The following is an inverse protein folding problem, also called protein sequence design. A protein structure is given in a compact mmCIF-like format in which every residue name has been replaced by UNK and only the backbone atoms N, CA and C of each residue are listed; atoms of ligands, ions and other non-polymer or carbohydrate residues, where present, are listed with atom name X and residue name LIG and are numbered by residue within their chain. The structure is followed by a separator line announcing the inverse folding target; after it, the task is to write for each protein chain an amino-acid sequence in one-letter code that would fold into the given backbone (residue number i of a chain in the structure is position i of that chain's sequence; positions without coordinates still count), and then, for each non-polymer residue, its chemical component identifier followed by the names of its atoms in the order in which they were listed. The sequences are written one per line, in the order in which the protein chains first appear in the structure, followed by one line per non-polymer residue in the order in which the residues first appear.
data_IF_760164311616
#
_entry.id   IF_760164311616
#
_cell.length_a   1.000
_cell.length_b   1.000
_cell.length_c   1.000
_cell.angle_alpha   90.00
_cell.angle_beta   90.00
_cell.angle_gamma   90.00
#
_symmetry.space_group_name_H-M   'P 1'
#
loop_
_entity.id
_entity.type
_entity.pdbx_description
1 polymer ?
#
# COMPACT_ATOMS: atom_id res chain seq x y z
N UNK A 1 33.39 -14.60 36.33
CA UNK A 1 31.97 -13.98 36.90
C UNK A 1 31.79 -12.74 35.59
N UNK A 2 30.92 -13.81 34.56
CA UNK A 2 30.49 -12.94 33.49
C UNK A 2 29.44 -11.97 33.90
N UNK A 3 29.71 -10.69 33.67
CA UNK A 3 29.20 -9.54 34.04
C UNK A 3 27.90 -9.49 32.79
N UNK A 4 26.53 -9.57 33.75
CA UNK A 4 25.47 -9.48 32.74
C UNK A 4 25.13 -7.87 32.14
N UNK A 5 26.16 -7.72 31.14
CA UNK A 5 26.06 -6.77 30.35
C UNK A 5 23.94 -6.45 29.78
N UNK A 6 23.32 -6.36 30.55
CA UNK A 6 21.62 -5.11 30.58
C UNK A 6 21.91 -4.29 29.22
N UNK A 7 21.46 -4.86 28.02
CA UNK A 7 21.97 -3.93 26.80
C UNK A 7 20.64 -2.78 27.26
N UNK A 8 20.99 -1.29 26.87
CA UNK A 8 20.23 -0.59 27.12
C UNK A 8 19.17 -0.41 26.53
N UNK A 9 17.72 0.59 27.26
CA UNK A 9 16.51 0.31 26.83
C UNK A 9 16.68 1.52 25.17
N UNK A 10 15.86 0.51 24.84
CA UNK A 10 15.11 0.94 23.26
C UNK A 10 15.06 2.66 23.21
N UNK A 11 15.30 3.16 22.56
CA UNK A 11 15.33 4.97 22.30
C UNK A 11 13.41 4.98 21.91
N UNK A 12 13.01 6.23 21.94
CA UNK A 12 11.72 6.47 21.54
C UNK A 12 11.38 5.69 20.14
N UNK A 13 12.49 6.25 19.29
CA UNK A 13 12.44 5.94 17.53
C UNK A 13 12.80 4.46 17.41
N UNK A 14 13.08 3.73 18.14
CA UNK A 14 13.85 2.02 17.85
C UNK A 14 12.44 1.77 18.27
N UNK A 15 11.47 1.91 19.16
CA UNK A 15 10.14 1.94 19.58
C UNK A 15 8.82 2.01 18.70
N UNK A 16 8.79 3.02 18.51
CA UNK A 16 8.50 3.29 16.86
C UNK A 16 8.47 2.25 15.72
N UNK A 17 9.78 1.94 15.34
CA UNK A 17 10.16 2.01 14.33
C UNK A 17 9.90 0.13 14.34
N UNK A 18 10.16 -0.49 15.68
CA UNK A 18 9.54 -2.01 16.29
C UNK A 18 8.06 -2.01 16.21
N UNK A 19 7.64 -1.49 16.32
CA UNK A 19 5.97 -1.24 16.22
C UNK A 19 5.18 -1.15 14.55
N UNK A 20 6.11 -0.35 14.31
CA UNK A 20 5.61 -0.18 12.61
C UNK A 20 6.19 -1.99 12.26
N UNK A 21 7.17 -1.83 12.44
CA UNK A 21 7.48 -3.72 11.72
C UNK A 21 6.64 -4.48 12.57
N UNK A 22 5.86 -4.38 13.52
CA UNK A 22 5.34 -5.64 13.96
C UNK A 22 3.91 -5.27 13.39
N UNK A 23 3.28 -3.82 12.93
CA UNK A 23 2.02 -4.04 12.33
C UNK A 23 2.10 -4.33 10.85
N UNK A 24 3.12 -3.94 10.12
CA UNK A 24 2.90 -4.61 8.74
C UNK A 24 3.45 -6.06 8.76
N UNK A 25 4.38 -6.87 9.87
CA UNK A 25 4.40 -7.89 10.01
C UNK A 25 2.67 -9.00 9.89
N UNK A 26 2.31 -8.28 11.27
CA UNK A 26 0.50 -8.53 11.19
C UNK A 26 -0.72 -8.39 9.95
N UNK A 27 -0.40 -7.47 9.01
CA UNK A 27 -1.11 -6.92 7.58
C UNK A 27 -0.51 -8.16 6.95
N UNK A 28 0.52 -8.52 6.51
CA UNK A 28 0.89 -9.21 5.54
C UNK A 28 0.65 -10.93 5.81
N UNK A 29 0.70 -11.15 7.29
CA UNK A 29 0.09 -12.63 7.51
C UNK A 29 -1.26 -12.65 7.12
N UNK A 30 -2.10 -11.67 7.14
CA UNK A 30 -3.70 -11.70 6.59
C UNK A 30 -3.79 -11.54 4.73
N UNK A 31 -2.56 -11.23 4.09
CA UNK A 31 -2.55 -11.42 2.98
C UNK A 31 -1.75 -12.82 2.55
N UNK A 32 -3.08 -13.67 1.55
CA UNK A 32 -2.21 -14.67 1.09
C UNK A 32 -1.40 -14.89 0.03
N UNK A 33 -1.85 -13.39 -0.73
CA UNK A 33 -1.08 -13.72 -1.82
C UNK A 33 -0.85 -12.18 -2.46
N UNK A 34 0.39 -11.86 -3.16
CA UNK A 34 0.48 -10.38 -3.24
C UNK A 34 1.17 -10.10 -4.66
N UNK A 35 0.04 -9.46 -6.34
CA UNK A 35 0.58 -9.34 -7.09
C UNK A 35 0.78 -8.08 -7.43
N UNK A 36 1.94 -7.96 -7.39
CA UNK A 36 2.53 -6.21 -8.18
C UNK A 36 2.83 -6.20 -10.08
N UNK A 37 2.07 -5.35 -10.20
CA UNK A 37 1.80 -4.72 -11.63
C UNK A 37 2.86 -3.64 -11.37
N UNK A 38 3.97 -3.97 -12.83
CA UNK A 38 5.16 -3.28 -12.58
C UNK A 38 5.14 -2.36 -14.37
N UNK A 39 5.81 -1.58 -14.63
CA UNK A 39 5.86 -1.52 -16.38
C UNK A 39 7.30 -0.16 -16.31
N UNK A 40 8.18 -0.77 -16.86
CA UNK A 40 9.57 0.14 -17.35
C UNK A 40 9.01 1.57 -18.07
N UNK A 41 8.19 1.57 -18.34
CA UNK A 41 7.06 3.09 -19.07
C UNK A 41 6.35 3.45 -18.34
N UNK A 42 5.62 4.69 -18.57
CA UNK A 42 4.23 5.43 -17.94
C UNK A 42 3.42 5.14 -19.20
N UNK A 43 2.00 5.15 -19.38
CA UNK A 43 0.93 4.93 -20.60
C UNK A 43 1.01 3.75 -21.07
N UNK A 44 1.95 2.61 -20.06
CA UNK A 44 1.46 1.53 -21.26
C UNK A 44 0.24 0.42 -20.61
N UNK A 45 -0.55 1.10 -19.97
CA UNK A 45 -1.91 0.27 -19.15
C UNK A 45 -1.63 -0.85 -18.32
N UNK A 46 -0.62 -0.21 -17.30
CA UNK A 46 -0.37 -0.81 -16.30
C UNK A 46 -1.56 -1.07 -14.90
N UNK A 47 -1.81 0.13 -14.98
CA UNK A 47 -2.82 0.28 -13.71
C UNK A 47 -4.24 0.10 -14.42
N UNK A 48 -4.66 -0.40 -15.81
CA UNK A 48 -5.70 -0.75 -16.74
C UNK A 48 -5.44 -2.52 -16.22
N UNK A 49 -4.65 -2.92 -16.14
CA UNK A 49 -4.01 -4.30 -16.47
C UNK A 49 -4.25 -4.82 -14.35
N UNK A 50 -4.09 -3.81 -13.58
CA UNK A 50 -4.35 -4.06 -11.78
C UNK A 50 -5.35 -4.02 -11.89
N UNK A 51 -6.46 -3.10 -12.48
CA UNK A 51 -7.71 -2.75 -12.17
C UNK A 51 -8.23 -3.99 -12.81
N UNK A 52 -8.29 -4.28 -13.74
CA UNK A 52 -9.15 -5.35 -14.57
C UNK A 52 -9.08 -6.96 -13.71
N UNK A 53 -7.41 -7.03 -13.35
CA UNK A 53 -6.82 -8.54 -12.80
C UNK A 53 -8.19 -8.42 -11.35
N UNK A 54 -7.79 -7.46 -10.38
CA UNK A 54 -8.38 -7.29 -8.77
C UNK A 54 -10.04 -7.86 -9.26
N UNK A 55 -10.97 -7.00 -10.46
CA UNK A 55 -12.12 -6.64 -10.82
C UNK A 55 -12.64 -8.63 -10.94
N UNK A 56 -11.61 -8.61 -12.01
CA UNK A 56 -11.39 -10.47 -12.53
C UNK A 56 -11.56 -11.74 -11.24
N UNK A 57 -10.81 -11.26 -10.21
CA UNK A 57 -10.82 -11.87 -9.19
C UNK A 57 -11.94 -11.84 -7.98
N UNK A 58 -12.44 -10.20 -7.50
CA UNK A 58 -13.33 -10.32 -6.87
C UNK A 58 -14.92 -10.68 -7.55
N UNK A 59 -14.81 -10.86 -8.85
CA UNK A 59 -16.25 -11.62 -9.61
C UNK A 59 -16.18 -13.24 -9.61
N UNK A 60 -14.58 -13.78 -8.49
CA UNK A 60 -14.69 -14.62 -8.54
C UNK A 60 -15.13 -15.16 -7.51
N UNK A 61 -15.26 -14.18 -6.31
CA UNK A 61 -15.87 -14.59 -5.15
C UNK A 61 -14.19 -14.64 -4.07
N UNK A 62 -13.26 -14.19 -4.81
CA UNK A 62 -11.85 -13.82 -4.08
C UNK A 62 -11.97 -12.21 -2.82
N UNK A 63 -11.80 -12.18 -1.92
CA UNK A 63 -11.48 -11.59 -1.00
C UNK A 63 -9.93 -10.25 -1.78
N UNK A 64 -10.10 -9.40 -2.39
CA UNK A 64 -8.81 -8.27 -2.88
C UNK A 64 -8.90 -7.15 -2.70
N UNK A 65 -7.86 -6.64 -2.54
CA UNK A 65 -7.30 -5.81 -1.98
C UNK A 65 -6.10 -4.61 -3.57
N UNK A 66 -6.78 -3.64 -4.02
CA UNK A 66 -6.20 -3.21 -4.71
C UNK A 66 -5.55 -1.57 -4.05
N UNK A 67 -4.38 -1.77 -4.43
CA UNK A 67 -3.65 -1.08 -3.72
C UNK A 67 -2.77 0.21 -5.09
N UNK A 68 -3.27 1.41 -4.79
CA UNK A 68 -2.40 1.98 -6.06
C UNK A 68 -1.42 3.26 -5.29
N UNK A 69 -0.26 3.04 -5.60
CA UNK A 69 1.05 3.69 -5.06
C UNK A 69 1.45 4.96 -5.99
N UNK A 70 1.06 4.61 -7.15
CA UNK A 70 1.44 5.56 -8.42
C UNK A 70 1.05 7.14 -7.93
N UNK A 71 2.05 7.99 -6.93
CA UNK A 71 2.13 9.54 -6.35
C UNK A 71 1.81 10.29 -8.01
N UNK A 72 2.40 10.09 -9.43
CA UNK A 72 2.43 11.02 -10.66
C UNK A 72 1.60 11.03 -11.14
N UNK A 73 0.65 10.35 -11.21
CA UNK A 73 -0.40 9.87 -11.89
C UNK A 73 -1.38 8.72 -11.43
N UNK A 74 -2.09 8.68 -10.27
CA UNK A 74 -3.12 8.03 -9.93
C UNK A 74 -4.00 7.72 -10.53
N UNK A 75 -4.54 6.56 -11.38
CA UNK A 75 -5.48 6.04 -12.37
C UNK A 75 -6.40 5.06 -11.83
N UNK A 76 -6.16 4.69 -10.87
CA UNK A 76 -7.37 3.61 -10.63
C UNK A 76 -8.61 4.49 -10.11
N UNK A 77 -7.89 4.87 -9.28
CA UNK A 77 -10.04 5.78 -8.85
C UNK A 77 -10.67 6.47 -10.21
N UNK A 78 -9.71 7.11 -11.17
CA UNK A 78 -10.26 7.40 -12.49
C UNK A 78 -10.97 6.28 -13.27
N UNK A 79 -10.42 4.99 -13.18
CA UNK A 79 -11.04 3.79 -13.75
C UNK A 79 -11.90 2.74 -13.14
N UNK A 80 -11.85 3.22 -12.30
CA UNK A 80 -13.25 2.93 -11.09
C UNK A 80 -14.77 3.87 -10.85
N UNK A 81 -14.25 4.70 -11.51
CA UNK A 81 -15.26 6.29 -10.84
C UNK A 81 -15.19 6.32 -9.15
N UNK A 82 -14.35 6.06 -8.99
CA UNK A 82 -14.17 6.50 -7.55
C UNK A 82 -13.55 7.98 -6.61
N UNK A 83 -13.32 8.49 -8.34
CA UNK A 83 -13.38 10.25 -7.79
C UNK A 83 -13.98 10.79 -6.70
N UNK A 84 -13.35 11.74 -6.21
CA UNK A 84 -13.45 12.32 -4.98
C UNK A 84 -13.97 11.87 -3.53
N UNK A 85 -14.05 10.52 -3.81
CA UNK A 85 -14.20 9.64 -2.80
C UNK A 85 -12.70 9.84 -1.91
N UNK A 86 -13.21 9.54 -0.24
CA UNK A 86 -12.14 9.76 0.76
C UNK A 86 -11.67 8.32 1.43
N UNK A 87 -10.67 7.93 1.58
CA UNK A 87 -10.49 7.04 3.10
C UNK A 87 -10.85 8.04 4.22
N UNK A 88 -11.97 6.76 4.67
CA UNK A 88 -12.56 7.75 5.85
C UNK A 88 -11.40 6.89 7.37
N UNK A 89 -11.14 8.29 8.01
CA UNK A 89 -11.27 7.85 9.39
C UNK A 89 -9.81 6.99 9.77
N UNK A 90 -9.31 7.36 10.57
CA UNK A 90 -8.74 6.59 11.40
C UNK A 90 -9.35 5.91 12.58
N UNK A 91 -9.91 4.70 12.40
CA UNK A 91 -10.48 3.60 13.19
C UNK A 91 -9.36 3.24 14.03
N UNK A 92 -9.74 2.68 15.30
CA UNK A 92 -8.16 1.79 15.76
C UNK A 92 -7.93 0.73 15.42
N UNK A 93 -8.08 0.48 14.31
CA UNK A 93 -7.45 -1.12 13.29
C UNK A 93 -6.71 -0.03 12.14
N UNK A 94 -6.60 1.11 11.87
CA UNK A 94 -6.22 1.95 11.03
C UNK A 94 -6.74 2.69 9.74
N UNK A 95 -5.88 2.85 8.90
CA UNK A 95 -7.01 3.64 7.55
C UNK A 95 -7.55 2.58 6.82
N UNK A 96 -9.21 3.30 6.86
CA UNK A 96 -10.09 2.37 6.04
C UNK A 96 -10.01 2.56 4.38
N UNK A 97 -10.07 1.64 4.28
CA UNK A 97 -9.97 1.62 2.55
C UNK A 97 -11.39 1.79 2.01
N UNK A 98 -11.62 2.14 0.74
CA UNK A 98 -12.71 2.42 -0.17
C UNK A 98 -13.15 1.02 -0.45
N UNK A 99 -14.94 1.02 -0.18
CA UNK A 99 -15.46 -0.29 -0.47
C UNK A 99 -15.36 -0.10 -1.93
N UNK A 100 -15.32 -1.11 -3.07
CA UNK A 100 -15.83 -0.90 -4.71
C UNK A 100 -16.88 -1.87 -4.63
N UNK A 101 -16.88 -3.02 -4.10
CA UNK A 101 -17.74 -3.76 -3.69
C UNK A 101 -17.90 -4.86 -2.60
N UNK A 102 -18.30 -5.74 -2.36
CA UNK A 102 -18.41 -6.26 -1.40
C UNK A 102 -16.92 -7.14 -0.76
N UNK A 103 -16.32 -7.52 -1.95
CA UNK A 103 -15.39 -8.45 -2.33
C UNK A 103 -13.81 -7.83 -2.65
N UNK A 104 -13.92 -6.10 -3.26
CA UNK A 104 -12.78 -5.80 -3.79
C UNK A 104 -13.00 -4.38 -2.78
N UNK A 105 -11.71 -4.10 -2.18
CA UNK A 105 -11.61 -3.00 -1.54
C UNK A 105 -10.28 -2.20 -2.02
N UNK A 106 -10.43 -0.59 -2.32
CA UNK A 106 -9.44 0.01 -2.80
C UNK A 106 -9.22 0.75 -1.81
N UNK A 107 -7.62 0.92 -1.98
CA UNK A 107 -6.94 1.96 -1.52
C UNK A 107 -5.53 2.86 -2.49
N UNK A 108 -6.25 4.26 -2.99
CA UNK A 108 -5.01 4.75 -3.44
C UNK A 108 -4.98 6.43 -3.03
N UNK A 109 -3.48 6.72 -2.97
CA UNK A 109 -3.11 7.78 -2.74
C UNK A 109 -3.77 9.18 -2.69
N UNK A 110 -4.44 8.92 -4.06
CA UNK A 110 -5.33 10.32 -4.24
C UNK A 110 -6.38 10.42 -3.04
N UNK A 111 -6.81 9.51 -2.61
CA UNK A 111 -7.98 9.54 -1.32
C UNK A 111 -7.12 9.97 0.22
N UNK A 112 -5.95 9.92 0.21
CA UNK A 112 -5.32 10.66 1.29
C UNK A 112 -4.60 11.93 0.87
N UNK A 113 -4.20 12.37 -0.13
CA UNK A 113 -3.88 13.92 -0.50
C UNK A 113 -4.96 15.06 -0.82
N UNK A 114 -6.08 14.24 -1.19
CA UNK A 114 -7.25 15.46 -1.45
C UNK A 114 -7.23 15.72 0.06
N UNK A 115 -7.30 15.56 1.10
CA UNK A 115 -7.69 16.09 2.82
C UNK A 115 -5.99 16.79 3.19
N UNK A 116 -4.67 16.61 2.57
CA UNK A 116 -3.83 17.77 2.79
C UNK A 116 -3.28 18.39 2.25
N UNK A 117 -4.09 18.64 0.94
CA UNK A 117 -3.79 19.84 -0.36
C UNK A 117 -5.01 20.69 0.39
N UNK A 118 -5.01 20.83 1.47
CA UNK A 118 -5.95 22.04 2.15
C UNK A 118 -5.17 22.60 3.36
N UNK A 119 -4.19 21.90 3.56
CA UNK A 119 -2.58 22.22 4.02
C UNK A 119 -1.91 22.95 3.35
N UNK A 120 -1.44 24.41 3.42
CA UNK A 120 -1.01 25.09 2.37
C UNK A 120 0.25 24.82 2.32
N UNK A 121 0.93 23.34 2.44
CA UNK A 121 2.05 22.92 1.78
C UNK A 121 1.97 21.85 1.36
N UNK A 122 3.03 22.45 -0.22
CA UNK A 122 2.94 20.91 -1.35
C UNK A 122 3.89 20.24 -0.51
N UNK A 123 3.27 18.88 -0.57
CA UNK A 123 4.25 17.89 0.32
C UNK A 123 5.41 17.79 -0.78
N UNK A 124 6.54 17.77 -1.30
CA UNK A 124 7.30 17.49 -1.90
C UNK A 124 7.80 15.69 -1.33
N UNK A 125 7.69 14.73 -1.78
CA UNK A 125 7.63 13.51 -1.78
C UNK A 125 9.38 13.09 -1.68
N UNK A 126 9.77 12.68 -1.36
CA UNK A 126 11.35 12.92 -1.70
C UNK A 126 11.44 11.25 -1.03
N UNK A 127 12.39 10.46 -2.16
CA UNK A 127 12.23 9.16 -1.92
C UNK A 127 12.07 8.44 -0.25
N UNK A 128 12.78 8.78 0.63
CA UNK A 128 12.81 7.62 1.85
C UNK A 128 11.07 8.28 2.32
N UNK A 129 10.69 9.24 2.27
CA UNK A 129 8.90 9.49 2.29
C UNK A 129 8.12 8.69 1.56
N UNK A 130 8.22 8.29 -0.16
CA UNK A 130 7.87 7.46 -0.94
C UNK A 130 7.52 6.01 0.32
N UNK A 131 8.75 5.64 0.48
CA UNK A 131 9.04 4.45 1.12
C UNK A 131 8.66 3.74 2.09
N UNK A 132 8.68 5.09 3.19
CA UNK A 132 7.87 5.10 4.44
C UNK A 132 6.06 5.04 3.94
N UNK A 133 5.87 5.84 3.36
CA UNK A 133 4.36 6.14 2.94
C UNK A 133 3.50 4.64 2.06
N UNK A 134 4.59 3.61 1.32
CA UNK A 134 4.44 2.34 0.73
C UNK A 134 4.23 1.61 1.86
N UNK A 135 4.82 1.56 2.65
CA UNK A 135 4.79 0.98 4.14
C UNK A 135 3.41 1.02 4.87
N UNK A 136 3.57 2.00 5.19
CA UNK A 136 2.08 2.81 5.88
C UNK A 136 0.81 2.15 5.46
N UNK A 137 0.79 2.34 4.05
CA UNK A 137 -0.01 2.11 3.02
C UNK A 137 -0.79 0.66 3.47
N UNK A 138 1.11 -0.63 3.71
CA UNK A 138 0.20 -1.82 3.50
C UNK A 138 0.14 -1.83 4.67
N UNK A 139 0.28 -1.48 5.95
CA UNK A 139 0.71 -1.94 7.56
C UNK A 139 -0.47 -1.11 7.87
N UNK A 140 -1.17 -0.23 7.91
CA UNK A 140 -2.20 1.13 8.46
C UNK A 140 -3.29 0.67 7.65
N UNK A 141 -3.57 0.25 6.72
CA UNK A 141 -5.07 0.18 6.16
C UNK A 141 -5.50 -1.27 6.56
N UNK A 142 -6.66 -0.91 6.88
CA UNK A 142 -7.61 -2.35 7.72
C UNK A 142 -8.37 -3.23 6.28
N UNK A 143 -7.02 -3.52 5.83
CA UNK A 143 -7.33 -4.43 4.35
C UNK A 143 -8.35 -5.83 4.89
N UNK A 144 -8.18 -6.45 6.19
CA UNK A 144 -8.55 -7.07 6.66
C UNK A 144 -8.11 -8.52 6.38
N UNK A 145 -8.89 -10.20 6.10
CA UNK A 145 -8.66 -11.25 5.45
C UNK A 145 -8.32 -10.95 4.16
N UNK A 146 -7.73 -10.89 3.54
CA UNK A 146 -7.13 -11.27 1.73
C UNK A 146 -6.98 -12.11 1.09
N UNK A 147 -7.75 -13.16 0.11
CA UNK A 147 -7.25 -13.84 -0.62
C UNK A 147 -6.17 -13.13 -1.75
N UNK A 148 -5.93 -11.95 -2.06
CA UNK A 148 -5.13 -11.22 -3.02
C UNK A 148 -4.78 -9.88 -2.50
N UNK A 149 -3.48 -8.92 -2.52
CA UNK A 149 -3.41 -7.97 -2.88
C UNK A 149 -2.85 -7.53 -4.03
N UNK A 150 -3.26 -6.62 -4.94
CA UNK A 150 -2.94 -6.27 -6.12
C UNK A 150 -2.27 -4.76 -6.11
N UNK A 151 -1.13 -4.45 -6.03
CA UNK A 151 -0.63 -3.47 -5.96
C UNK A 151 -0.19 -2.90 -6.98
N UNK A 152 -0.83 -1.41 -7.62
CA UNK A 152 -0.17 -0.71 -8.48
C UNK A 152 1.02 -0.09 -8.78
N UNK A 153 2.39 -0.37 -8.88
CA UNK A 153 3.34 0.30 -8.79
C UNK A 153 3.58 1.74 -9.52
N UNK A 154 3.84 2.72 -9.39
CA UNK A 154 4.77 3.73 -10.29
C UNK A 154 5.33 3.20 -11.61
N UNK A 155 5.67 3.95 -12.42
CA UNK A 155 6.34 3.43 -13.36
C UNK A 155 7.53 3.85 -13.53
N UNK A 156 8.47 3.07 -14.11
CA UNK A 156 9.94 2.95 -14.29
C UNK A 156 10.93 1.66 -13.99
N UNK A 157 11.83 1.93 -13.19
CA UNK A 157 12.99 1.31 -12.90
C UNK A 157 13.98 1.31 -12.03
N UNK A 158 13.37 2.65 -11.42
CA UNK A 158 14.03 3.46 -10.63
C UNK A 158 13.94 2.50 -8.57
N UNK A 159 14.05 3.37 -7.57
CA UNK A 159 14.08 2.78 -6.08
C UNK A 159 12.67 2.27 -5.67
N UNK A 160 11.75 3.07 -6.18
CA UNK A 160 10.12 2.55 -6.15
C UNK A 160 9.85 1.43 -6.17
N UNK A 161 9.84 0.76 -7.33
CA UNK A 161 9.62 -0.31 -7.69
C UNK A 161 10.13 -1.66 -6.72
N UNK A 162 11.40 -1.06 -6.72
CA UNK A 162 12.52 -2.04 -5.70
C UNK A 162 12.26 -2.14 -4.68
N UNK A 163 11.55 -1.02 -3.83
CA UNK A 163 11.26 -0.71 -2.37
C UNK A 163 9.60 -1.76 -2.13
N UNK A 164 8.96 -1.82 -2.74
CA UNK A 164 8.17 -2.73 -2.86
C UNK A 164 8.10 -4.21 -3.14
N UNK A 165 9.02 -4.24 -3.79
CA UNK A 165 9.39 -5.45 -3.98
C UNK A 165 10.55 -5.94 -2.82
N UNK A 166 10.97 -5.55 -2.26
CA UNK A 166 11.47 -5.41 -1.03
C UNK A 166 10.65 -5.84 0.35
N UNK A 167 9.32 -4.84 0.56
CA UNK A 167 8.37 -4.99 1.61
C UNK A 167 7.69 -6.58 0.92
N UNK A 168 7.46 -6.96 0.00
CA UNK A 168 6.30 -8.00 -0.67
C UNK A 168 6.76 -9.26 0.20
N UNK A 169 5.33 -9.86 0.64
CA UNK A 169 5.22 -10.91 1.08
C UNK A 169 5.81 -11.92 0.96
N UNK A 170 6.57 -13.19 1.41
CA UNK A 170 7.13 -14.42 0.73
C UNK A 170 6.17 -14.93 -0.42
N UNK A 171 5.24 -14.97 -0.67
CA UNK A 171 4.43 -15.31 -1.79
C UNK A 171 3.69 -14.18 -2.87
N UNK A 172 5.20 -13.08 -3.03
CA UNK A 172 4.64 -11.90 -4.47
C UNK A 172 5.00 -12.42 -5.50
N UNK A 173 4.27 -12.04 -6.53
CA UNK A 173 4.64 -12.25 -7.86
C UNK A 173 4.65 -11.13 -8.45
N UNK A 174 5.42 -10.87 -9.45
CA UNK A 174 5.20 -9.45 -10.33
C UNK A 174 4.69 -9.63 -12.48
N UNK A 175 3.70 -9.05 -12.55
CA UNK A 175 3.49 -8.79 -13.63
C UNK A 175 4.28 -7.57 -14.04
N UNK A 176 5.22 -7.52 -15.20
CA UNK A 176 5.79 -6.66 -16.02
C UNK A 176 5.50 -6.17 -17.58
#
# INVERSE_FOLDING_TARGET
MQENQKKPPLTREQLDELRDDLMLADSLTRIENTLMVLSGKGGVGKSTVAVNIAAALAASDKMVGLLDIDIHGPSVPTLLKLEGRKATGMSERGLAPVNFNDNLKVMSIEFVIQDQAQADEAVIWRGPMKHRMIRQFISEVNWGDLDFLIVDAPPGTGDEPLSICQMAPPRSQAII
#
